data_IF_970921369779
#
_entry.id   IF_970921369779
#
_cell.length_a   1.000
_cell.length_b   1.000
_cell.length_c   1.000
_cell.angle_alpha   90.00
_cell.angle_beta   90.00
_cell.angle_gamma   90.00
#
_symmetry.space_group_name_H-M   'P 1'
#
loop_
_entity.id
_entity.type
_entity.pdbx_description
1 polymer ?
#
# COMPACT_ATOMS: atom_id res chain seq x y z
N UNK A 1 1.88 60.33 4.28
CA UNK A 1 1.26 58.86 4.95
C UNK A 1 1.53 57.62 3.79
N UNK A 2 2.39 57.85 3.09
CA UNK A 2 2.65 56.59 1.85
C UNK A 2 4.03 56.00 2.31
N UNK A 3 4.57 56.42 3.19
CA UNK A 3 5.94 55.31 3.67
C UNK A 3 5.95 54.14 5.11
N UNK A 4 4.55 54.21 5.54
CA UNK A 4 4.86 53.93 6.59
C UNK A 4 3.87 52.53 6.23
N UNK A 5 3.58 51.80 5.27
CA UNK A 5 3.00 50.62 5.00
C UNK A 5 3.51 49.76 4.53
N UNK A 6 5.05 50.37 4.26
CA UNK A 6 6.06 49.50 3.57
C UNK A 6 7.05 48.58 4.92
N UNK A 7 6.99 48.62 6.40
CA UNK A 7 7.20 48.23 6.99
C UNK A 7 6.82 46.88 7.43
N UNK A 8 5.65 46.78 7.16
CA UNK A 8 4.70 45.75 8.26
C UNK A 8 4.50 44.43 7.51
N UNK A 9 5.25 44.66 6.02
CA UNK A 9 5.09 43.27 4.91
C UNK A 9 6.47 42.43 5.51
N UNK A 10 7.37 42.65 6.14
CA UNK A 10 8.89 42.20 5.91
C UNK A 10 8.94 40.80 7.21
N UNK A 11 7.24 40.55 7.62
CA UNK A 11 7.09 39.70 8.93
C UNK A 11 6.53 38.17 8.05
N UNK A 12 6.99 37.93 7.02
CA UNK A 12 7.10 36.28 6.37
C UNK A 12 8.04 35.63 6.93
N UNK A 13 7.81 34.86 7.74
CA UNK A 13 7.50 33.79 8.61
C UNK A 13 8.20 32.70 7.59
N UNK A 14 9.86 32.85 7.66
CA UNK A 14 10.56 31.86 6.95
C UNK A 14 10.79 30.25 8.10
N UNK A 15 9.52 29.67 7.80
CA UNK A 15 9.39 28.30 8.39
C UNK A 15 10.85 27.94 8.06
N UNK A 16 11.56 27.84 8.78
CA UNK A 16 12.70 26.99 8.73
C UNK A 16 12.69 25.25 9.29
N UNK A 17 12.46 24.77 7.55
CA UNK A 17 12.49 23.56 8.06
C UNK A 17 13.61 23.04 8.49
N UNK A 18 13.98 22.99 9.47
CA UNK A 18 15.07 22.44 10.61
C UNK A 18 15.85 21.12 9.39
N UNK A 19 16.82 20.80 10.29
CA UNK A 19 17.68 19.68 9.47
C UNK A 19 16.87 18.39 10.19
N UNK A 20 16.47 17.02 9.74
CA UNK A 20 15.74 15.41 10.05
C UNK A 20 16.71 15.65 11.31
N UNK A 21 16.02 15.25 12.35
CA UNK A 21 16.30 15.06 13.75
C UNK A 21 16.19 13.48 14.28
N UNK A 22 16.71 12.84 14.97
CA UNK A 22 16.35 11.61 15.35
C UNK A 22 15.59 11.74 16.74
N UNK A 23 14.16 11.00 16.77
CA UNK A 23 13.57 11.70 17.76
C UNK A 23 14.47 10.31 18.55
N UNK A 24 14.42 10.35 20.09
CA UNK A 24 14.06 9.03 21.08
C UNK A 24 13.00 8.61 21.44
N UNK A 25 12.43 7.21 22.21
CA UNK A 25 11.48 6.99 21.99
C UNK A 25 10.43 7.21 22.97
N UNK A 26 10.85 8.09 24.07
CA UNK A 26 10.05 9.14 24.68
C UNK A 26 9.02 10.38 23.59
N UNK A 27 10.40 10.81 23.21
CA UNK A 27 9.80 12.02 22.09
C UNK A 27 9.03 11.29 20.75
N UNK A 28 8.95 9.75 20.52
CA UNK A 28 8.47 8.92 19.06
C UNK A 28 7.37 8.66 19.75
N UNK A 29 6.94 8.60 21.45
CA UNK A 29 5.52 8.68 22.07
C UNK A 29 4.62 9.69 22.06
N UNK A 30 5.24 10.90 22.06
CA UNK A 30 5.13 12.26 22.06
C UNK A 30 4.36 12.63 20.68
N UNK A 31 5.03 11.48 19.83
CA UNK A 31 4.67 11.88 17.93
C UNK A 31 3.24 11.26 17.67
N UNK A 32 2.29 12.24 18.71
CA UNK A 32 0.64 11.83 18.17
C UNK A 32 1.01 12.35 17.17
N UNK A 33 0.48 11.89 15.89
CA UNK A 33 -0.43 12.33 14.51
C UNK A 33 -1.64 13.13 14.72
N UNK A 34 -1.26 14.62 15.65
CA UNK A 34 -2.77 15.05 15.65
C UNK A 34 -3.45 15.80 14.30
N UNK A 35 -2.49 14.95 13.39
CA UNK A 35 -2.92 15.43 11.68
C UNK A 35 -3.42 13.93 11.11
N UNK A 36 -2.61 12.73 11.85
CA UNK A 36 -2.89 11.95 11.19
C UNK A 36 -1.78 11.92 9.80
N UNK A 37 -0.58 10.75 9.50
CA UNK A 37 -0.53 10.17 8.22
C UNK A 37 -1.38 10.12 7.03
N UNK A 38 -1.73 11.02 6.52
CA UNK A 38 -2.59 10.45 5.54
C UNK A 38 -2.01 9.89 4.75
N UNK A 39 -1.81 8.85 3.89
CA UNK A 39 -1.41 7.93 2.78
C UNK A 39 -2.65 7.87 1.51
N UNK A 40 -1.88 7.85 0.53
CA UNK A 40 -2.53 7.82 -0.84
C UNK A 40 -1.29 7.06 -1.65
N UNK A 41 -1.94 5.82 -2.11
CA UNK A 41 -1.37 5.04 -2.88
C UNK A 41 -1.78 4.55 -4.69
N UNK A 42 -0.84 4.98 -5.12
CA UNK A 42 -0.92 4.58 -6.40
C UNK A 42 0.21 3.68 -6.86
N UNK A 43 -0.60 2.33 -7.14
CA UNK A 43 0.12 1.32 -7.27
C UNK A 43 0.01 0.61 -8.95
N UNK A 44 0.83 0.65 -9.56
CA UNK A 44 0.48 0.11 -11.21
C UNK A 44 1.56 -0.78 -11.31
N UNK A 45 0.80 -2.02 -11.87
CA UNK A 45 1.36 -3.25 -12.07
C UNK A 45 1.93 -3.62 -13.36
N UNK A 46 3.03 -4.16 -14.42
CA UNK A 46 3.15 -4.31 -15.51
C UNK A 46 1.95 -4.11 -16.55
N UNK A 47 2.41 -2.63 -16.17
CA UNK A 47 1.45 -1.02 -17.42
C UNK A 47 1.95 -1.46 -18.77
N UNK A 48 2.65 -1.88 -19.03
CA UNK A 48 2.70 -1.80 -20.80
C UNK A 48 2.01 -3.35 -21.28
N UNK A 49 1.70 -3.98 -20.15
CA UNK A 49 0.58 -4.92 -20.66
C UNK A 49 -1.22 -4.30 -20.99
N UNK A 50 -1.47 -3.42 -20.18
CA UNK A 50 -2.29 -2.20 -20.32
C UNK A 50 -2.74 -1.50 -22.15
N UNK A 51 -1.08 -1.21 -22.54
CA UNK A 51 -0.92 -0.74 -23.37
C UNK A 51 -1.00 -1.59 -24.37
N UNK A 52 -0.93 -3.15 -24.53
CA UNK A 52 -1.38 -4.37 -25.31
C UNK A 52 0.11 -4.59 -25.70
N UNK A 53 1.22 -4.28 -24.55
CA UNK A 53 2.39 -5.17 -24.89
C UNK A 53 2.10 -6.61 -24.42
N UNK A 54 2.62 -7.87 -25.27
CA UNK A 54 2.80 -8.76 -24.57
C UNK A 54 4.10 -8.93 -23.33
N UNK A 55 3.05 -9.22 -22.51
CA UNK A 55 4.01 -9.72 -21.30
C UNK A 55 3.83 -11.40 -20.77
N UNK A 56 4.79 -11.99 -19.94
CA UNK A 56 4.56 -12.86 -19.60
C UNK A 56 5.21 -12.58 -18.34
N UNK A 57 4.45 -11.85 -17.56
CA UNK A 57 4.53 -11.69 -15.80
C UNK A 57 4.02 -12.77 -15.01
N UNK A 58 4.39 -13.33 -14.07
CA UNK A 58 3.85 -14.26 -13.37
C UNK A 58 4.74 -13.75 -11.81
N UNK A 59 2.92 -14.50 -10.66
CA UNK A 59 4.24 -14.15 -9.14
C UNK A 59 3.82 -15.42 -9.11
N UNK A 60 4.64 -16.09 -8.34
CA UNK A 60 4.33 -17.75 -7.87
C UNK A 60 4.67 -18.10 -5.97
N UNK A 61 4.18 -18.89 -5.69
CA UNK A 61 3.94 -18.96 -4.60
C UNK A 61 4.06 -20.74 -4.63
N UNK A 62 5.30 -20.38 -3.70
CA UNK A 62 5.78 -22.36 -3.97
C UNK A 62 5.27 -23.26 -2.53
N UNK A 63 5.22 -24.40 -2.62
CA UNK A 63 4.70 -25.03 -1.48
C UNK A 63 4.97 -26.40 -1.57
N UNK A 64 5.26 -26.91 -0.47
CA UNK A 64 5.67 -28.39 -0.80
C UNK A 64 4.26 -28.96 -0.14
N UNK A 65 3.99 -30.39 -1.17
CA UNK A 65 2.69 -31.25 -1.17
C UNK A 65 3.38 -33.00 -1.41
N UNK A 66 3.29 -33.83 -0.01
CA UNK A 66 3.75 -34.89 -0.49
C UNK A 66 5.12 -35.27 -1.07
N UNK A 67 6.31 -34.08 -1.00
CA UNK A 67 7.24 -34.11 -1.28
C UNK A 67 7.66 -33.43 -2.15
N UNK A 68 6.59 -33.22 -3.29
CA UNK A 68 6.72 -32.53 -4.59
C UNK A 68 6.70 -30.49 -4.63
N UNK A 69 7.59 -30.12 -4.83
CA UNK A 69 7.59 -28.76 -4.96
C UNK A 69 6.43 -28.31 -5.83
N UNK A 70 5.12 -27.33 -5.58
CA UNK A 70 3.80 -27.01 -6.39
C UNK A 70 3.93 -25.35 -6.24
N UNK A 71 3.52 -24.60 -7.28
CA UNK A 71 3.75 -23.81 -7.38
C UNK A 71 1.53 -23.06 -7.91
N UNK A 72 1.45 -22.23 -6.09
CA UNK A 72 0.48 -21.12 -7.43
C UNK A 72 0.90 -20.14 -7.88
N UNK A 73 0.26 -20.26 -8.93
CA UNK A 73 0.82 -19.04 -10.15
C UNK A 73 -0.40 -18.23 -10.78
N UNK A 74 0.08 -16.84 -10.20
CA UNK A 74 -0.30 -16.03 -11.53
C UNK A 74 -0.09 -15.06 -12.22
N UNK A 75 -0.86 -16.06 -13.26
CA UNK A 75 -0.26 -15.61 -15.39
C UNK A 75 -0.74 -14.20 -15.32
N UNK A 76 -0.14 -12.93 -16.04
CA UNK A 76 0.09 -11.29 -16.50
C UNK A 76 -0.92 -10.72 -15.28
N UNK A 77 -0.68 -10.37 -14.05
CA UNK A 77 -0.91 -9.65 -13.32
C UNK A 77 -0.90 -8.55 -13.78
N UNK A 78 -1.82 -7.49 -13.55
CA UNK A 78 -1.53 -6.42 -14.42
C UNK A 78 -2.79 -5.58 -13.97
N UNK A 79 -2.10 -4.01 -14.08
CA UNK A 79 -3.26 -2.98 -13.64
C UNK A 79 -2.89 -1.90 -12.87
N UNK A 80 -3.89 -1.06 -12.28
CA UNK A 80 -3.69 0.20 -11.30
C UNK A 80 -4.84 -0.09 -10.13
N UNK A 81 -4.25 -0.09 -8.94
CA UNK A 81 -4.83 -0.03 -7.75
C UNK A 81 -4.47 1.82 -7.36
N UNK A 82 -6.17 2.56 -7.27
CA UNK A 82 -5.57 3.91 -6.07
C UNK A 82 -6.13 3.40 -4.86
N UNK A 83 -5.60 4.15 -3.55
CA UNK A 83 -6.28 3.71 -2.44
C UNK A 83 -5.60 5.09 -2.00
N UNK A 84 -6.78 5.55 -1.54
CA UNK A 84 -6.94 7.17 -0.36
C UNK A 84 -7.40 6.94 0.73
N UNK A 85 -7.02 8.19 1.72
CA UNK A 85 -7.68 7.81 3.13
C UNK A 85 -6.55 6.80 4.09
N UNK A 86 -5.52 6.08 3.64
CA UNK A 86 -4.98 5.31 4.54
C UNK A 86 -4.81 6.00 5.73
N UNK A 87 -4.86 5.53 6.83
CA UNK A 87 -3.95 6.28 8.23
C UNK A 87 -2.98 5.42 8.94
N UNK A 88 -1.90 6.39 9.23
CA UNK A 88 -1.15 5.17 9.75
C UNK A 88 -0.74 5.99 11.44
N UNK A 89 -1.35 5.56 12.27
CA UNK A 89 -0.84 6.40 13.79
C UNK A 89 -0.58 5.06 15.13
N UNK A 90 0.60 5.42 15.68
CA UNK A 90 0.97 5.19 17.10
C UNK A 90 -0.02 5.26 17.92
N UNK A 91 -0.45 4.58 18.98
CA UNK A 91 -1.00 4.44 19.87
C UNK A 91 -0.56 3.74 21.27
N UNK A 92 -0.77 4.21 22.41
CA UNK A 92 -0.87 3.34 23.79
C UNK A 92 -2.19 2.63 24.16
N UNK A 93 -1.56 1.40 24.55
CA UNK A 93 -2.71 0.51 24.66
C UNK A 93 -3.54 0.42 26.08
N UNK A 94 -4.88 0.79 26.75
CA UNK A 94 -5.00 1.06 27.68
C UNK A 94 -5.06 0.21 28.63
N UNK A 95 -5.11 -1.03 28.38
CA UNK A 95 -4.61 -2.23 29.39
C UNK A 95 -3.42 -2.39 29.73
N UNK A 96 -2.16 -1.45 29.37
CA UNK A 96 -0.75 -1.21 29.86
C UNK A 96 0.36 -2.08 29.00
N UNK A 97 -0.23 -2.77 28.12
CA UNK A 97 0.01 -3.67 27.23
C UNK A 97 1.20 -3.42 26.42
N UNK A 98 1.69 -2.39 26.43
CA UNK A 98 2.61 -1.02 25.53
C UNK A 98 1.85 -0.44 24.11
N UNK A 99 2.70 -0.22 23.46
CA UNK A 99 2.09 1.18 22.11
C UNK A 99 1.92 -0.40 20.97
N UNK A 100 0.93 0.41 20.35
CA UNK A 100 0.52 -0.38 19.27
C UNK A 100 0.47 0.37 17.65
N UNK A 101 0.30 -0.28 17.00
CA UNK A 101 0.59 0.44 15.38
C UNK A 101 -1.38 0.15 14.85
N UNK A 102 -1.73 1.52 14.86
CA UNK A 102 -3.12 1.24 14.13
C UNK A 102 -3.23 1.90 12.86
N UNK A 103 -3.49 1.34 11.90
CA UNK A 103 -3.24 1.38 9.87
C UNK A 103 -5.04 1.68 10.08
N UNK A 104 -5.60 2.57 9.57
CA UNK A 104 -7.05 3.05 9.12
C UNK A 104 -7.11 2.77 7.67
N UNK A 105 -7.84 1.83 7.27
CA UNK A 105 -7.73 1.10 6.07
C UNK A 105 -8.60 2.44 5.03
N UNK A 106 -8.30 2.45 3.71
CA UNK A 106 -8.24 3.71 3.05
C UNK A 106 -9.96 3.30 2.63
N UNK A 107 -10.67 4.86 3.00
CA UNK A 107 -11.47 5.46 3.05
C UNK A 107 -12.56 5.29 1.33
N UNK A 108 -10.85 5.29 0.37
CA UNK A 108 -11.96 5.32 -1.05
C UNK A 108 -10.36 4.36 -1.51
N UNK A 109 -11.32 3.31 -3.01
CA UNK A 109 -10.27 2.57 -3.21
C UNK A 109 -10.64 2.65 -4.66
N UNK A 110 -9.99 2.54 -5.64
CA UNK A 110 -10.44 2.52 -7.16
C UNK A 110 -9.09 0.97 -7.70
N UNK A 111 -10.22 0.60 -8.85
CA UNK A 111 -9.34 -0.37 -9.34
C UNK A 111 -9.72 -0.02 -10.99
N UNK A 112 -8.41 0.22 -11.92
CA UNK A 112 -8.26 0.37 -13.27
C UNK A 112 -7.62 -0.95 -13.72
N UNK A 113 -8.40 -1.87 -14.54
CA UNK A 113 -7.90 -3.21 -15.19
C UNK A 113 -7.16 -4.28 -14.22
N UNK A 114 -7.05 -3.89 -13.13
CA UNK A 114 -6.32 -4.60 -12.13
C UNK A 114 -7.01 -6.07 -12.10
N UNK A 115 -5.93 -7.09 -12.29
CA UNK A 115 -6.23 -8.54 -12.01
C UNK A 115 -4.93 -9.19 -13.07
N UNK A 116 -5.47 -11.03 -13.10
CA UNK A 116 -4.73 -11.37 -13.29
C UNK A 116 -5.30 -12.28 -14.99
N UNK A 117 -4.84 -12.84 -15.67
CA UNK A 117 -5.07 -13.74 -16.77
C UNK A 117 -5.57 -15.27 -16.44
N UNK A 118 -4.23 -15.94 -15.47
CA UNK A 118 -4.90 -16.96 -15.36
C UNK A 118 -4.17 -16.93 -13.95
N UNK A 119 -4.85 -18.33 -13.43
CA UNK A 119 -4.53 -18.69 -12.17
C UNK A 119 -4.30 -20.44 -12.14
N UNK A 120 -3.12 -21.18 -11.74
CA UNK A 120 -2.60 -22.38 -11.77
C UNK A 120 -1.87 -23.00 -10.81
N UNK A 121 -1.80 -24.57 -10.79
CA UNK A 121 -1.20 -24.98 -9.72
C UNK A 121 -0.19 -25.96 -11.26
N UNK A 122 1.02 -25.35 -10.34
CA UNK A 122 1.87 -27.20 -11.38
C UNK A 122 3.14 -26.78 -10.79
N UNK A 123 4.23 -27.72 -11.01
CA UNK A 123 5.42 -28.17 -10.77
C UNK A 123 6.36 -27.34 -11.11
N UNK A 124 6.35 -26.77 -12.75
CA UNK A 124 7.34 -25.78 -13.21
C UNK A 124 6.74 -24.65 -12.87
N UNK A 125 7.15 -23.41 -12.23
CA UNK A 125 6.75 -22.55 -12.35
C UNK A 125 6.23 -21.50 -13.40
N UNK A 126 7.21 -21.92 -14.44
CA UNK A 126 7.66 -21.14 -16.06
C UNK A 126 6.88 -21.48 -17.03
N UNK A 127 6.39 -23.00 -16.91
CA UNK A 127 5.57 -23.93 -17.42
C UNK A 127 4.19 -22.87 -18.20
N UNK A 128 3.95 -22.79 -19.59
CA UNK A 128 2.70 -22.31 -19.91
C UNK A 128 1.47 -22.92 -19.42
N UNK A 129 1.00 -22.06 -19.03
CA UNK A 129 -0.56 -22.59 -18.74
C UNK A 129 -1.98 -22.79 -19.55
N UNK A 130 -1.56 -24.23 -19.79
CA UNK A 130 -2.89 -24.61 -20.57
C UNK A 130 -4.61 -24.05 -20.06
N UNK A 131 -5.26 -23.50 -21.16
CA UNK A 131 -6.76 -23.86 -20.68
C UNK A 131 -7.41 -24.40 -19.91
N UNK A 132 -7.06 -25.38 -20.20
CA UNK A 132 -7.79 -26.72 -19.08
C UNK A 132 -6.68 -26.75 -17.35
N UNK A 133 -6.09 -26.25 -17.79
CA UNK A 133 -5.12 -26.02 -16.06
C UNK A 133 -5.02 -24.94 -15.69
N UNK A 134 -6.15 -23.67 -16.29
CA UNK A 134 -6.49 -22.75 -15.49
C UNK A 134 -7.64 -22.50 -14.39
N UNK A 135 -7.51 -22.29 -13.07
CA UNK A 135 -8.36 -22.18 -12.41
C UNK A 135 -9.19 -20.63 -12.64
N UNK A 136 -9.01 -19.87 -13.92
CA UNK A 136 -10.06 -19.22 -13.94
C UNK A 136 -8.83 -17.59 -14.09
N UNK A 137 -9.58 -16.77 -14.38
CA UNK A 137 -9.01 -14.99 -14.09
C UNK A 137 -9.77 -13.94 -13.57
N UNK A 138 -8.94 -13.01 -13.33
CA UNK A 138 -9.67 -12.38 -12.14
C UNK A 138 -9.68 -10.84 -12.81
N UNK A 139 -10.55 -10.16 -13.09
CA UNK A 139 -10.39 -8.36 -13.87
C UNK A 139 -11.78 -7.37 -12.87
N UNK A 140 -10.69 -6.32 -12.26
CA UNK A 140 -11.51 -5.60 -11.68
C UNK A 140 -11.27 -4.02 -12.05
N UNK A 141 -12.90 -3.41 -12.13
CA UNK A 141 -12.97 -2.10 -12.76
C UNK A 141 -14.04 -1.69 -11.95
N UNK A 142 -13.60 -0.34 -11.41
CA UNK A 142 -14.62 -0.02 -10.17
C UNK A 142 -13.97 0.45 -9.29
N UNK A 143 -14.66 1.27 -8.55
CA UNK A 143 -14.53 2.31 -6.88
C UNK A 143 -14.96 1.58 -5.84
N UNK A 144 -14.51 1.36 -4.96
CA UNK A 144 -15.01 0.88 -3.64
C UNK A 144 -14.45 2.26 -2.16
N UNK A 145 -15.51 1.67 -0.96
CA UNK A 145 -14.81 2.44 0.37
C UNK A 145 -14.53 1.26 1.37
N UNK A 146 -13.54 1.37 1.61
CA UNK A 146 -13.51 0.70 3.35
C UNK A 146 -13.33 0.86 4.44
N UNK A 147 -13.98 0.59 5.50
CA UNK A 147 -13.69 1.40 6.60
C UNK A 147 -13.14 -0.11 7.79
N UNK A 148 -12.35 0.42 8.90
CA UNK A 148 -11.78 -0.29 10.22
C UNK A 148 -10.30 0.03 10.13
N UNK A 149 -9.57 -0.74 11.17
CA UNK A 149 -8.17 -0.50 11.48
C UNK A 149 -7.84 -2.04 11.44
N UNK A 150 -6.02 -2.21 11.14
CA UNK A 150 -5.52 -2.93 11.43
C UNK A 150 -4.86 -2.78 12.31
N UNK A 151 -4.32 -3.54 13.62
CA UNK A 151 -4.07 -2.99 14.53
C UNK A 151 -2.74 -4.02 14.57
N UNK A 152 -1.46 -3.26 14.94
CA UNK A 152 -0.29 -4.15 14.89
C UNK A 152 0.41 -4.11 16.29
N UNK A 153 0.77 -4.95 16.95
CA UNK A 153 2.20 -5.41 18.17
C UNK A 153 2.78 -5.84 18.02
N UNK A 154 3.84 -5.83 18.44
CA UNK A 154 4.83 -6.84 18.77
C UNK A 154 4.59 -7.68 20.17
N UNK A 155 5.28 -8.80 19.58
CA UNK A 155 5.40 -10.00 20.73
C UNK A 155 6.26 -10.30 21.35
N UNK A 156 6.24 -10.07 22.64
CA UNK A 156 7.54 -10.61 23.42
C UNK A 156 8.09 -12.18 23.54
#
# INVERSE_FOLDING_TARGET
MKRLAALLLAFSTAAAAGAPVALSDDELAGVSGQDGIGIAVHLELNSSVLDGVPSDSRLTLGFKVDGVTTYAVLHNLAGVVDLFALSLDVRSRADGGGDYVDIGLPGFIAFREFGFRALAAQTDPHAPIAPSASYGQLLLNGTGAMTGHVYLWGHQ
#
